data_IF_301826421590
#
_entry.id   IF_301826421590
#
_cell.length_a   1.000
_cell.length_b   1.000
_cell.length_c   1.000
_cell.angle_alpha   90.00
_cell.angle_beta   90.00
_cell.angle_gamma   90.00
#
_symmetry.space_group_name_H-M   'P 1'
#
loop_
_entity.id
_entity.type
_entity.pdbx_description
1 polymer ?
#
# COMPACT_ATOMS: atom_id res chain seq x y z
N UNK A 1 -4.41 -27.77 -2.15
CA UNK A 1 -5.73 -27.65 -2.54
C UNK A 1 -6.01 -26.35 -2.13
N UNK A 2 -6.73 -25.74 -3.64
CA UNK A 2 -6.86 -24.34 -3.89
C UNK A 2 -7.88 -24.22 -2.50
N UNK A 3 -7.64 -23.15 -1.62
CA UNK A 3 -8.42 -23.39 -0.78
C UNK A 3 -9.01 -21.30 -0.13
N UNK A 4 -10.09 -21.00 0.04
CA UNK A 4 -9.98 -19.70 0.24
C UNK A 4 -10.90 -19.33 1.58
N UNK A 5 -10.81 -20.40 2.32
CA UNK A 5 -11.40 -20.56 3.88
C UNK A 5 -10.84 -20.00 4.89
N UNK A 6 -10.94 -18.82 5.57
CA UNK A 6 -10.29 -18.59 6.06
C UNK A 6 -10.06 -19.49 7.64
N UNK A 7 -8.16 -19.52 8.06
CA UNK A 7 -8.50 -20.40 9.15
C UNK A 7 -8.86 -19.56 10.72
N UNK A 8 -9.09 -19.89 11.36
CA UNK A 8 -9.25 -19.59 12.88
C UNK A 8 -8.51 -18.51 13.43
N UNK A 9 -7.44 -18.14 13.17
CA UNK A 9 -6.03 -17.58 12.98
C UNK A 9 -6.48 -16.10 12.46
N UNK A 10 -6.83 -16.48 11.23
CA UNK A 10 -7.33 -15.14 10.12
C UNK A 10 -8.66 -14.73 10.24
N UNK A 11 -9.47 -15.27 11.31
CA UNK A 11 -10.52 -15.02 11.58
C UNK A 11 -10.33 -14.10 12.83
N UNK A 12 -9.44 -14.60 13.75
CA UNK A 12 -9.31 -13.98 14.99
C UNK A 12 -8.48 -12.20 14.81
N UNK A 13 -7.16 -12.77 13.95
CA UNK A 13 -6.71 -11.15 13.43
C UNK A 13 -7.61 -10.00 12.95
N UNK A 14 -8.68 -10.76 11.39
CA UNK A 14 -9.56 -9.95 11.12
C UNK A 14 -10.41 -9.10 12.20
N UNK A 15 -10.82 -10.29 12.89
CA UNK A 15 -11.67 -9.79 13.82
C UNK A 15 -11.28 -8.34 15.09
N UNK A 16 -10.03 -9.14 15.17
CA UNK A 16 -8.77 -7.90 16.32
C UNK A 16 -8.85 -6.77 15.30
N UNK A 17 -8.69 -6.80 14.47
CA UNK A 17 -8.04 -5.31 13.25
C UNK A 17 -9.67 -4.96 13.42
N UNK A 18 -10.93 -5.41 13.19
CA UNK A 18 -12.14 -4.88 12.91
C UNK A 18 -12.57 -4.03 13.70
N UNK A 19 -12.06 -4.58 15.45
CA UNK A 19 -12.39 -3.56 16.85
C UNK A 19 -11.68 -2.63 16.78
N UNK A 20 -10.46 -2.59 16.41
CA UNK A 20 -9.23 -1.28 16.34
C UNK A 20 -9.76 -0.66 15.78
N UNK A 21 -10.28 -0.86 14.59
CA UNK A 21 -11.02 -0.10 13.25
C UNK A 21 -12.06 0.93 14.02
N UNK A 22 -12.97 0.21 14.70
CA UNK A 22 -14.08 0.35 14.82
C UNK A 22 -14.11 1.70 15.94
N UNK A 23 -13.15 1.22 17.49
CA UNK A 23 -12.75 1.71 18.76
C UNK A 23 -11.95 3.01 18.37
N UNK A 24 -11.07 2.62 17.67
CA UNK A 24 -9.67 3.75 17.40
C UNK A 24 -9.28 4.21 16.18
N UNK A 25 -9.90 3.94 14.84
CA UNK A 25 -9.67 4.79 13.41
C UNK A 25 -10.76 5.29 13.49
N UNK A 26 -11.67 4.82 13.05
CA UNK A 26 -13.33 5.50 12.96
C UNK A 26 -13.68 6.67 13.24
N UNK A 27 -13.90 7.02 14.50
CA UNK A 27 -13.86 7.52 15.53
C UNK A 27 -12.89 9.10 14.98
N UNK A 28 -11.82 9.03 14.49
CA UNK A 28 -10.71 9.77 14.48
C UNK A 28 -10.61 10.63 13.06
N UNK A 29 -10.88 9.27 12.06
CA UNK A 29 -11.18 9.40 10.97
C UNK A 29 -12.83 10.40 10.22
N UNK A 30 -13.78 10.19 11.27
CA UNK A 30 -14.87 11.01 10.94
C UNK A 30 -15.07 12.19 11.03
N UNK A 31 -14.09 12.68 12.43
CA UNK A 31 -13.90 14.19 12.62
C UNK A 31 -14.35 15.43 11.13
N UNK A 32 -15.15 15.93 11.76
CA UNK A 32 -15.75 17.38 10.49
C UNK A 32 -14.05 17.83 10.21
N UNK A 33 -13.24 18.18 10.72
CA UNK A 33 -11.76 19.06 10.14
C UNK A 33 -11.46 17.85 9.03
N UNK A 34 -11.50 16.63 9.10
CA UNK A 34 -10.95 16.06 8.25
C UNK A 34 -11.84 15.43 7.44
N UNK A 35 -13.05 16.12 7.16
CA UNK A 35 -13.95 15.77 5.67
C UNK A 35 -13.10 16.59 4.59
N UNK A 36 -12.40 17.46 4.03
CA UNK A 36 -11.96 18.15 3.57
C UNK A 36 -10.35 17.54 3.07
N UNK A 37 -10.83 16.56 1.61
CA UNK A 37 -9.06 16.74 1.74
C UNK A 37 -8.03 16.92 1.95
N UNK A 38 -8.43 18.48 1.69
CA UNK A 38 -6.60 19.06 1.76
C UNK A 38 -6.61 19.26 3.32
N UNK A 39 -7.81 19.33 4.47
CA UNK A 39 -7.11 19.33 5.44
C UNK A 39 -6.95 17.73 6.30
N UNK A 40 -6.90 16.75 5.40
CA UNK A 40 -6.28 15.46 6.10
C UNK A 40 -5.49 15.19 6.30
N UNK A 41 -5.02 15.42 7.62
CA UNK A 41 -4.11 15.20 8.93
C UNK A 41 -3.82 13.79 8.97
N UNK A 42 -2.43 13.02 8.57
CA UNK A 42 -2.27 11.71 9.03
C UNK A 42 -2.79 11.82 10.63
N UNK A 43 -3.36 10.68 10.55
CA UNK A 43 -3.99 9.70 12.03
C UNK A 43 -2.58 8.90 12.63
N UNK A 44 -1.57 9.70 13.41
CA UNK A 44 -0.12 9.56 13.64
C UNK A 44 -0.43 8.85 14.90
N UNK A 45 -1.40 8.94 15.82
CA UNK A 45 -1.91 8.26 16.94
C UNK A 45 -2.81 6.75 16.88
N UNK A 46 -3.10 6.81 15.54
CA UNK A 46 -3.65 5.85 15.33
C UNK A 46 -2.26 4.50 15.18
N UNK A 47 -1.83 5.42 13.92
CA UNK A 47 -0.68 4.24 13.43
C UNK A 47 0.62 3.87 14.30
N UNK A 48 0.65 4.59 15.32
CA UNK A 48 1.66 4.35 17.05
C UNK A 48 0.66 2.91 17.56
N UNK A 49 -0.78 3.17 17.78
CA UNK A 49 -1.77 2.45 18.27
C UNK A 49 -1.68 0.88 17.36
N UNK A 50 -1.81 1.15 16.39
CA UNK A 50 -1.75 -0.35 15.18
C UNK A 50 -0.12 -0.58 15.19
N UNK A 51 0.61 0.18 15.07
CA UNK A 51 2.05 -0.60 15.60
C UNK A 51 2.64 -1.20 16.81
N UNK A 52 1.72 -1.06 17.89
CA UNK A 52 1.66 -1.79 19.43
C UNK A 52 0.44 -2.80 19.18
N UNK A 53 0.14 -2.66 18.66
CA UNK A 53 -0.98 -4.34 17.89
C UNK A 53 -0.05 -5.53 17.10
N UNK A 54 1.32 -4.71 16.04
CA UNK A 54 2.07 -5.83 15.78
C UNK A 54 1.72 -5.53 14.19
N UNK A 55 0.44 -4.90 14.14
CA UNK A 55 0.27 -4.44 12.23
C UNK A 55 1.35 -3.53 11.32
N UNK A 56 2.73 -2.99 11.92
CA UNK A 56 3.48 -2.66 11.33
C UNK A 56 4.19 -3.55 10.62
N UNK A 57 4.42 -5.07 11.81
CA UNK A 57 5.61 -5.91 11.44
C UNK A 57 4.68 -7.61 10.87
N UNK A 58 3.40 -6.90 10.77
CA UNK A 58 2.24 -7.98 10.28
C UNK A 58 2.99 -8.97 9.40
N UNK A 59 3.59 -8.90 8.57
CA UNK A 59 4.20 -9.78 7.47
C UNK A 59 5.54 -9.86 7.79
N UNK A 60 6.09 -9.42 9.13
CA UNK A 60 7.98 -9.85 9.05
C UNK A 60 7.85 -11.07 9.87
N UNK A 61 8.65 -12.54 9.66
CA UNK A 61 9.06 -13.02 9.86
C UNK A 61 8.68 -13.51 11.66
N UNK A 62 8.36 -14.43 12.49
CA UNK A 62 8.31 -15.04 13.52
C UNK A 62 9.63 -14.34 14.24
N UNK A 63 10.62 -15.51 13.42
CA UNK A 63 12.10 -15.49 13.99
C UNK A 63 12.69 -13.97 14.21
N UNK A 64 11.83 -12.87 13.12
CA UNK A 64 12.44 -11.40 13.17
C UNK A 64 11.75 -10.73 14.12
N UNK A 65 10.35 -11.20 14.92
CA UNK A 65 9.83 -10.85 15.75
C UNK A 65 8.35 -9.95 15.10
N UNK A 66 7.99 -10.64 13.80
CA UNK A 66 6.91 -10.45 13.42
C UNK A 66 5.60 -11.61 13.47
N UNK A 67 4.68 -11.03 12.93
CA UNK A 67 3.44 -12.17 13.04
C UNK A 67 4.02 -13.40 11.51
N UNK A 68 4.42 -13.22 11.22
CA UNK A 68 4.62 -13.81 9.70
C UNK A 68 3.64 -14.62 8.93
N UNK A 69 2.69 -13.69 8.96
CA UNK A 69 2.17 -13.13 8.46
C UNK A 69 1.71 -13.34 6.64
N UNK A 70 0.77 -14.77 6.17
CA UNK A 70 0.85 -14.94 4.35
C UNK A 70 0.12 -13.38 4.08
N UNK A 71 0.63 -13.49 2.32
CA UNK A 71 -0.09 -12.21 1.77
C UNK A 71 -1.70 -12.20 1.71
N UNK A 72 -2.68 -13.37 1.97
CA UNK A 72 -3.68 -13.20 1.80
C UNK A 72 -4.20 -12.36 3.37
N UNK A 73 -3.93 -13.10 4.31
CA UNK A 73 -3.86 -12.12 5.98
C UNK A 73 -3.29 -10.55 5.95
N UNK A 74 -2.68 -10.33 4.81
CA UNK A 74 -1.95 -8.75 5.02
C UNK A 74 -3.34 -7.88 4.31
N UNK A 75 -3.74 -8.53 3.23
CA UNK A 75 -4.78 -8.14 2.51
C UNK A 75 -5.93 -7.76 3.37
N UNK A 76 -6.27 -9.22 3.74
CA UNK A 76 -7.49 -8.98 4.85
C UNK A 76 -7.17 -7.73 5.80
N UNK A 77 -6.03 -7.87 6.39
CA UNK A 77 -5.68 -6.74 7.48
C UNK A 77 -5.51 -5.44 6.59
N UNK A 78 -5.32 -5.10 5.72
CA UNK A 78 -5.20 -3.99 4.52
C UNK A 78 -6.77 -3.76 4.46
N UNK A 79 -7.33 -4.60 3.86
CA UNK A 79 -9.32 -4.18 3.52
C UNK A 79 -9.76 -3.52 4.90
N UNK A 80 -9.61 -4.54 6.22
CA UNK A 80 -10.45 -3.61 7.46
C UNK A 80 -10.01 -2.16 7.76
N UNK A 81 -8.19 -2.17 7.39
CA UNK A 81 -8.27 -0.89 8.00
C UNK A 81 -8.30 0.09 7.15
N UNK A 82 -8.49 0.32 5.83
CA UNK A 82 -8.58 0.83 4.66
C UNK A 82 -10.69 1.07 4.78
N UNK A 83 -11.14 0.37 5.26
CA UNK A 83 -12.24 0.50 5.71
C UNK A 83 -13.08 1.98 6.98
N UNK A 84 -11.85 1.98 7.47
CA UNK A 84 -11.27 2.64 8.65
C UNK A 84 -10.86 4.13 8.39
N UNK A 85 -9.59 3.90 7.95
CA UNK A 85 -9.13 5.51 7.06
C UNK A 85 -7.72 4.50 6.35
N UNK A 86 -8.07 4.95 4.83
CA UNK A 86 -7.08 4.26 3.88
C UNK A 86 -5.70 4.42 4.03
N UNK A 87 -5.46 5.53 4.56
CA UNK A 87 -4.23 6.34 4.81
C UNK A 87 -3.02 5.71 5.84
N UNK A 88 -3.91 5.56 6.79
CA UNK A 88 -3.44 4.31 7.76
C UNK A 88 -3.30 3.00 7.44
N UNK A 89 -4.21 2.68 6.39
CA UNK A 89 -3.74 0.71 5.91
C UNK A 89 -2.58 1.48 4.83
N UNK A 90 -2.77 2.56 4.01
CA UNK A 90 -1.51 2.25 2.95
C UNK A 90 0.14 2.43 3.74
N UNK A 91 0.05 3.18 4.80
CA UNK A 91 1.12 3.08 5.59
C UNK A 91 1.60 2.02 6.03
N UNK A 92 0.91 1.56 7.07
CA UNK A 92 1.02 0.04 7.62
C UNK A 92 1.62 -0.76 6.65
N UNK A 93 0.33 -0.97 5.53
CA UNK A 93 0.55 -2.46 4.62
C UNK A 93 1.98 -2.04 4.04
N UNK A 94 2.55 -1.00 3.26
CA UNK A 94 3.67 -0.92 2.67
C UNK A 94 4.79 -1.16 3.86
N UNK A 95 5.08 -0.45 5.12
CA UNK A 95 5.77 -0.36 5.77
C UNK A 95 6.10 -1.89 6.43
N UNK A 96 5.08 -2.81 6.82
CA UNK A 96 4.40 -5.03 6.64
C UNK A 96 5.43 -5.32 5.84
N UNK A 97 5.14 -4.93 4.95
CA UNK A 97 5.70 -5.72 3.14
C UNK A 97 7.18 -5.62 2.82
N UNK A 98 7.54 -3.89 3.42
CA UNK A 98 8.73 -3.82 2.89
C UNK A 98 9.62 -4.31 3.99
N UNK A 99 8.93 -4.11 5.24
CA UNK A 99 9.62 -5.04 6.35
C UNK A 99 10.23 -6.77 5.70
N UNK A 100 8.89 -7.51 5.80
CA UNK A 100 9.70 -8.69 4.95
C UNK A 100 10.61 -8.59 3.86
N UNK A 101 10.10 -7.71 2.84
CA UNK A 101 10.81 -8.10 1.51
C UNK A 101 12.71 -7.47 2.15
N UNK A 102 12.87 -6.52 2.96
CA UNK A 102 14.69 -6.02 3.55
C UNK A 102 14.86 -7.12 4.41
N UNK A 103 13.93 -7.28 5.53
CA UNK A 103 14.75 -7.79 6.25
C UNK A 103 15.14 -9.75 6.34
N UNK A 104 13.63 -10.07 5.69
CA UNK A 104 13.44 -11.87 5.68
C UNK A 104 14.01 -12.16 4.22
N UNK A 105 14.38 -11.38 3.05
CA UNK A 105 14.10 -11.72 2.14
C UNK A 105 16.03 -11.20 1.75
N UNK A 106 16.64 -10.12 1.30
CA UNK A 106 16.90 -9.24 1.02
C UNK A 106 18.35 -8.44 1.56
N UNK A 107 18.07 -8.49 3.13
CA UNK A 107 19.62 -8.15 3.76
C UNK A 107 20.69 -9.02 4.37
N UNK A 108 21.63 -8.86 3.87
CA UNK A 108 22.41 -9.54 4.96
C UNK A 108 22.78 -9.89 6.04
N UNK A 109 22.95 -11.19 7.26
CA UNK A 109 22.86 -10.61 8.42
C UNK A 109 23.69 -9.54 9.30
N UNK A 110 24.66 -9.12 8.50
CA UNK A 110 25.09 -8.04 9.26
C UNK A 110 23.97 -7.06 8.74
N UNK A 111 23.77 -6.30 7.49
CA UNK A 111 22.87 -5.29 7.59
C UNK A 111 21.33 -5.49 8.85
N UNK A 112 20.39 -6.77 9.06
CA UNK A 112 19.93 -7.16 9.36
C UNK A 112 19.87 -6.97 10.94
N UNK A 113 21.31 -7.06 11.34
CA UNK A 113 21.57 -6.94 12.50
C UNK A 113 21.52 -5.47 13.32
N UNK A 114 21.95 -4.24 12.40
CA UNK A 114 22.42 -3.35 12.31
C UNK A 114 20.95 -2.36 12.24
N UNK A 115 19.69 -2.82 11.44
CA UNK A 115 18.69 -1.75 10.95
C UNK A 115 17.45 -2.77 12.05
N UNK A 116 17.48 -3.85 11.77
CA UNK A 116 16.51 -4.40 12.52
C UNK A 116 16.21 -4.34 14.14
N UNK A 117 16.62 -4.13 14.55
CA UNK A 117 16.61 -3.89 16.55
C UNK A 117 16.15 -2.44 16.28
N UNK A 118 16.48 -1.50 15.83
CA UNK A 118 15.88 -0.13 15.78
C UNK A 118 14.44 -0.12 15.15
N UNK A 119 14.21 -1.17 14.01
CA UNK A 119 12.88 -0.87 13.56
C UNK A 119 11.96 -1.59 14.37
N UNK A 120 12.51 -3.05 15.62
CA UNK A 120 11.37 -3.83 15.95
C UNK A 120 10.82 -2.70 17.45
N UNK A 121 11.73 -1.92 18.21
CA UNK A 121 11.77 -1.46 19.41
C UNK A 121 11.20 0.28 19.04
N UNK A 122 10.98 0.62 17.93
CA UNK A 122 10.30 1.93 17.33
C UNK A 122 9.37 2.52 16.80
N UNK A 123 7.64 1.87 17.50
CA UNK A 123 6.75 1.70 16.88
C UNK A 123 6.55 2.97 15.66
N UNK A 124 7.16 3.68 15.63
CA UNK A 124 6.79 4.91 15.03
C UNK A 124 8.03 4.72 13.51
N UNK A 125 8.78 3.76 13.44
CA UNK A 125 9.75 3.46 12.63
C UNK A 125 9.07 2.72 11.27
N UNK A 126 8.78 3.38 10.29
CA UNK A 126 8.12 3.42 8.85
C UNK A 126 9.09 3.29 7.91
N UNK A 127 8.64 2.26 6.94
CA UNK A 127 9.63 2.27 5.67
C UNK A 127 9.18 2.32 4.77
N UNK A 128 10.15 3.33 3.48
CA UNK A 128 9.85 3.75 2.07
C UNK A 128 11.17 3.06 1.21
N UNK A 129 10.21 2.62 0.09
CA UNK A 129 10.98 2.51 -1.20
C UNK A 129 10.65 3.61 -1.91
N UNK A 130 12.16 4.08 -2.27
CA UNK A 130 12.27 5.20 -3.41
C UNK A 130 12.75 4.73 -4.52
N UNK A 131 11.60 4.81 -5.80
CA UNK A 131 12.37 4.24 -7.23
C UNK A 131 11.97 5.10 -7.95
N UNK A 132 10.92 5.56 -7.77
CA UNK A 132 10.03 6.86 -8.64
C UNK A 132 10.84 7.90 -8.80
N UNK A 133 10.94 8.94 -10.05
CA UNK A 133 11.49 9.96 -10.13
C UNK A 133 10.70 11.14 -11.03
N UNK A 134 11.03 11.97 -10.56
CA UNK A 134 10.88 12.87 -11.78
C UNK A 134 10.82 13.09 -13.54
N UNK A 135 9.87 12.78 -13.60
CA UNK A 135 9.46 12.84 -15.63
C UNK A 135 9.61 11.45 -15.57
N UNK A 136 9.63 10.62 -15.25
CA UNK A 136 9.73 9.01 -15.49
C UNK A 136 8.50 8.57 -16.21
N UNK A 137 7.60 8.90 -15.93
CA UNK A 137 6.31 8.64 -16.82
C UNK A 137 6.69 9.31 -18.01
N UNK A 138 6.80 10.62 -18.23
CA UNK A 138 7.19 11.33 -19.76
C UNK A 138 8.19 10.40 -20.33
N UNK A 139 9.16 10.42 -19.43
CA UNK A 139 10.46 9.95 -19.80
C UNK A 139 10.27 8.45 -21.07
N UNK A 140 9.33 7.60 -20.34
CA UNK A 140 8.60 6.29 -20.70
C UNK A 140 7.92 6.37 -21.81
N UNK A 141 7.46 7.73 -22.03
CA UNK A 141 6.51 8.02 -23.22
C UNK A 141 5.49 7.41 -23.56
N UNK A 142 4.43 7.26 -21.79
CA UNK A 142 3.28 6.52 -22.17
C UNK A 142 2.42 7.28 -22.61
N UNK A 143 2.48 7.14 -24.23
CA UNK A 143 1.43 7.41 -25.05
C UNK A 143 0.94 6.41 -25.95
N UNK A 144 -0.56 6.12 -25.46
CA UNK A 144 -1.43 4.95 -26.36
C UNK A 144 -0.59 4.83 -27.77
N UNK A 145 -0.18 5.41 -28.35
CA UNK A 145 0.04 5.90 -29.76
C UNK A 145 1.27 5.20 -30.29
N UNK A 146 1.98 5.20 -29.04
CA UNK A 146 3.53 4.72 -29.41
C UNK A 146 4.33 3.98 -28.34
N UNK A 147 4.54 2.89 -28.86
CA UNK A 147 5.13 1.95 -27.77
C UNK A 147 6.64 2.41 -27.34
N UNK A 148 6.88 2.94 -26.57
CA UNK A 148 8.66 3.52 -25.99
C UNK A 148 9.64 2.49 -26.22
N UNK A 149 10.66 2.97 -26.99
CA UNK A 149 11.91 1.99 -27.42
C UNK A 149 12.85 2.82 -25.94
N UNK A 150 12.69 2.01 -24.91
CA UNK A 150 14.27 2.40 -24.07
C UNK A 150 13.72 1.91 -22.77
N UNK A 151 14.23 1.41 -21.66
CA UNK A 151 14.16 1.64 -20.27
C UNK A 151 14.70 3.02 -19.78
N UNK A 152 13.63 4.04 -19.37
CA UNK A 152 14.28 5.18 -18.64
C UNK A 152 15.12 4.45 -17.36
N UNK A 153 16.45 4.89 -18.08
CA UNK A 153 17.52 4.48 -16.91
C UNK A 153 17.27 5.26 -15.36
N UNK A 154 17.89 4.67 -14.01
CA UNK A 154 17.77 5.68 -13.22
C UNK A 154 18.31 7.04 -13.33
N UNK A 155 18.01 7.79 -12.55
CA UNK A 155 18.62 9.49 -13.19
C UNK A 155 19.28 9.41 -11.51
N UNK A 156 18.98 9.33 -10.70
CA UNK A 156 19.32 9.07 -9.54
C UNK A 156 21.04 8.53 -9.36
N UNK A 157 21.99 9.33 -9.40
CA UNK A 157 23.17 8.40 -9.27
C UNK A 157 23.83 7.91 -7.68
N UNK A 158 24.98 7.39 -7.74
CA UNK A 158 25.79 7.28 -6.56
C UNK A 158 26.87 6.38 -7.09
N UNK A 159 28.13 7.42 -6.88
CA UNK A 159 29.07 7.29 -7.14
C UNK A 159 29.74 6.72 -5.74
N UNK A 160 30.84 5.33 -5.93
CA UNK A 160 31.86 4.64 -4.80
C UNK A 160 32.98 5.72 -4.57
N UNK A 161 33.32 6.54 -3.48
CA UNK A 161 34.38 7.08 -3.12
C UNK A 161 34.77 6.01 -1.66
N UNK A 162 35.54 5.64 -1.80
CA UNK A 162 36.34 4.62 -0.97
C UNK A 162 35.55 3.51 -0.28
N UNK A 163 35.28 3.96 1.21
CA UNK A 163 34.37 3.29 2.00
C UNK A 163 33.04 3.36 1.70
N UNK A 164 32.53 4.59 0.71
CA UNK A 164 31.40 5.20 0.76
C UNK A 164 30.06 5.44 -0.58
N UNK A 165 29.26 5.05 -0.90
CA UNK A 165 28.60 5.64 -1.81
C UNK A 165 28.16 7.10 -1.60
N UNK A 166 28.30 7.83 -2.84
CA UNK A 166 27.76 9.42 -2.70
C UNK A 166 26.84 9.78 -4.03
N UNK A 167 25.53 9.70 -3.21
CA UNK A 167 24.49 9.87 -3.51
C UNK A 167 23.88 11.06 -4.40
N UNK A 168 23.57 11.36 -5.02
CA UNK A 168 22.96 12.70 -5.42
C UNK A 168 21.53 11.95 -6.84
N UNK A 169 20.65 13.30 -6.78
CA UNK A 169 19.38 13.22 -7.11
C UNK A 169 17.98 13.96 -6.09
N UNK A 170 16.72 13.16 -7.31
CA UNK A 170 15.33 13.50 -6.40
C UNK A 170 14.45 12.13 -6.78
N UNK A 171 14.17 11.98 -5.97
CA UNK A 171 12.79 10.80 -5.83
C UNK A 171 11.55 11.62 -5.38
N UNK A 172 10.75 11.01 -6.43
CA UNK A 172 9.35 11.97 -5.83
C UNK A 172 7.98 10.75 -5.87
N UNK A 173 7.26 11.15 -5.66
CA UNK A 173 5.86 10.00 -4.92
C UNK A 173 6.45 8.74 -3.83
N UNK A 174 7.61 9.42 -3.83
CA UNK A 174 8.10 8.64 -2.21
C UNK A 174 6.74 7.97 -1.24
N UNK A 175 6.01 6.97 -1.13
CA UNK A 175 5.29 6.71 0.05
C UNK A 175 6.07 6.36 1.23
N UNK A 176 5.00 6.80 2.27
CA UNK A 176 5.50 6.50 3.81
C UNK A 176 6.83 7.99 3.84
N UNK A 177 7.28 8.31 2.60
CA UNK A 177 8.40 9.36 3.02
C UNK A 177 8.64 10.60 4.22
N UNK A 178 7.38 10.57 4.31
CA UNK A 178 7.63 11.42 6.00
C UNK A 178 7.26 10.69 6.97
N UNK A 179 7.35 9.78 6.90
CA UNK A 179 6.94 8.90 8.08
C UNK A 179 8.32 8.32 8.53
N UNK A 180 8.93 7.79 7.31
CA UNK A 180 9.65 6.44 7.16
C UNK A 180 11.30 7.12 8.06
N UNK A 181 12.37 6.11 8.41
CA UNK A 181 13.35 5.87 9.29
C UNK A 181 14.15 5.23 8.36
N UNK A 182 13.89 4.56 7.61
CA UNK A 182 15.59 3.93 6.50
C UNK A 182 14.10 4.31 5.30
N UNK A 183 14.93 4.20 4.13
CA UNK A 183 14.76 4.39 2.81
C UNK A 183 15.53 3.67 2.22
N UNK A 184 14.73 2.78 0.89
CA UNK A 184 14.97 1.62 0.18
C UNK A 184 15.56 2.28 -1.40
N UNK A 185 16.94 2.93 -1.62
CA UNK A 185 16.52 3.70 -2.63
C UNK A 185 17.09 3.29 -3.69
N UNK A 186 16.58 3.25 -5.10
CA UNK A 186 17.03 2.89 -6.33
C UNK A 186 17.89 4.19 -6.69
N UNK A 187 19.27 3.33 -7.05
CA UNK A 187 20.37 4.55 -7.86
C UNK A 187 20.64 4.21 -8.81
N UNK A 188 21.23 4.61 -10.05
CA UNK A 188 22.37 4.59 -11.08
C UNK A 188 23.80 3.92 -10.40
N UNK A 189 24.54 3.86 -10.42
CA UNK A 189 26.09 3.31 -9.78
C UNK A 189 26.93 3.25 -11.01
N UNK A 190 26.60 3.14 -12.19
CA UNK A 190 27.39 3.07 -13.43
C UNK A 190 27.07 1.89 -14.12
N UNK A 191 26.91 0.99 -13.34
CA UNK A 191 26.72 -0.64 -13.41
C UNK A 191 25.55 -0.42 -14.82
N UNK A 192 25.23 -1.82 -15.96
CA UNK A 192 24.49 -1.80 -16.79
C UNK A 192 22.77 -2.12 -15.55
N UNK A 193 22.02 -1.41 -14.99
CA UNK A 193 20.74 -1.64 -14.09
C UNK A 193 21.11 -0.88 -12.74
N UNK A 194 19.84 -0.62 -11.83
CA UNK A 194 19.54 -0.23 -10.93
C UNK A 194 20.15 -1.08 -9.58
N UNK A 195 20.62 -0.27 -8.59
CA UNK A 195 21.54 -0.67 -7.46
C UNK A 195 20.51 -0.05 -6.22
N UNK A 196 20.25 -0.95 -5.02
CA UNK A 196 19.49 -0.72 -4.17
C UNK A 196 20.22 -0.04 -2.90
N UNK A 197 20.57 0.86 -2.08
CA UNK A 197 21.10 1.23 -1.35
C UNK A 197 19.89 2.03 -0.39
N UNK A 198 20.32 0.98 1.39
CA UNK A 198 19.64 1.36 2.63
C UNK A 198 20.28 3.06 2.50
N UNK A 199 19.26 3.91 3.06
CA UNK A 199 19.44 5.36 3.39
C UNK A 199 18.92 5.88 4.97
N UNK A 200 19.26 5.94 5.85
CA UNK A 200 18.84 6.17 7.20
C UNK A 200 18.15 7.69 6.85
N UNK A 201 16.64 8.08 7.63
CA UNK A 201 16.62 9.79 7.29
C UNK A 201 17.37 10.27 7.99
N UNK A 202 18.22 10.59 8.98
CA UNK A 202 19.26 11.18 9.39
C UNK A 202 20.31 11.60 8.89
N UNK A 203 20.56 10.70 7.47
CA UNK A 203 21.99 10.90 7.39
C UNK A 203 22.31 11.98 5.82
N UNK A 204 23.54 12.33 6.22
CA UNK A 204 23.53 13.89 5.97
C UNK A 204 23.75 14.14 4.50
N UNK A 205 23.35 15.57 3.97
CA UNK A 205 22.85 15.33 2.67
C UNK A 205 21.35 15.17 1.96
N UNK A 206 20.64 14.28 3.00
CA UNK A 206 19.26 13.64 2.17
C UNK A 206 18.26 15.03 3.12
N UNK A 207 17.52 15.05 2.14
CA UNK A 207 16.57 16.09 2.88
C UNK A 207 15.27 15.30 2.48
N UNK A 208 14.16 15.38 3.15
CA UNK A 208 12.56 14.91 2.75
C UNK A 208 11.67 16.02 3.38
N UNK A 209 10.80 16.02 1.95
CA UNK A 209 9.68 17.02 1.73
C UNK A 209 8.06 16.19 1.69
N UNK A 210 7.12 16.71 2.59
CA UNK A 210 6.20 16.12 2.23
C UNK A 210 5.23 16.39 1.02
N UNK A 211 4.61 15.77 -0.07
CA UNK A 211 4.35 16.41 -1.27
C UNK A 211 2.37 17.24 -0.29
N UNK A 212 2.30 17.87 -1.17
CA UNK A 212 0.94 18.12 -1.00
C UNK A 212 -0.14 17.41 -1.71
N UNK A 213 -0.86 17.19 -0.69
CA UNK A 213 -1.73 16.25 -0.88
C UNK A 213 -3.22 16.46 -1.85
N UNK A 214 -3.18 17.78 -2.18
CA UNK A 214 -4.37 18.16 -2.97
C UNK A 214 -3.93 17.73 -4.44
N UNK A 215 -3.31 17.48 -5.22
CA UNK A 215 -3.04 16.70 -6.57
C UNK A 215 -2.86 15.23 -6.46
N UNK A 216 -2.73 14.24 -5.89
CA UNK A 216 -2.35 12.93 -5.53
C UNK A 216 -3.43 12.14 -5.47
N UNK A 217 -3.54 10.87 -6.55
CA UNK A 217 -4.76 10.07 -6.16
C UNK A 217 -3.65 8.95 -5.24
N UNK A 218 -3.53 9.33 -3.99
CA UNK A 218 -2.31 8.28 -3.04
C UNK A 218 -2.83 8.62 -1.73
N UNK A 219 -3.16 7.35 -1.16
CA UNK A 219 -3.09 7.03 0.04
C UNK A 219 -1.78 7.21 0.71
N UNK A 220 -1.85 7.36 2.15
CA UNK A 220 -0.80 7.80 2.94
C UNK A 220 0.18 8.74 3.04
N UNK A 221 0.89 8.98 3.48
CA UNK A 221 1.62 9.95 3.79
C UNK A 221 3.04 9.56 1.93
N UNK A 222 2.70 10.77 1.77
CA UNK A 222 3.24 10.75 0.14
C UNK A 222 4.84 12.24 0.25
N UNK A 223 6.00 12.13 -0.15
CA UNK A 223 7.20 12.66 -0.21
C UNK A 223 7.89 12.69 -1.35
N UNK A 224 9.26 13.82 -1.48
CA UNK A 224 10.06 13.70 -2.22
C UNK A 224 11.10 13.94 -1.62
N UNK A 225 12.01 13.03 -1.88
CA UNK A 225 13.73 12.85 -1.53
C UNK A 225 14.81 13.62 -2.08
N UNK A 226 15.40 14.57 -1.29
CA UNK A 226 16.43 15.08 -2.24
C UNK A 226 17.97 14.97 -1.53
N UNK A 227 18.32 14.35 -2.77
CA UNK A 227 20.04 13.85 -2.27
C UNK A 227 21.06 15.10 -2.81
N UNK A 228 21.88 15.26 -2.07
CA UNK A 228 22.78 16.02 -2.39
C UNK A 228 24.28 15.95 -1.69
N UNK A 229 25.34 15.15 -2.29
CA UNK A 229 26.29 14.55 -1.71
C UNK A 229 26.10 13.67 -0.48
N UNK A 230 24.99 12.85 -0.95
CA UNK A 230 24.43 12.47 0.53
C UNK A 230 25.02 10.76 0.50
N UNK A 231 25.93 10.57 1.72
CA UNK A 231 26.85 9.67 1.98
C UNK A 231 26.68 8.69 2.89
N UNK A 232 26.54 7.36 1.96
CA UNK A 232 26.17 6.00 2.91
C UNK A 232 27.15 5.57 2.62
N UNK A 233 27.56 4.45 3.85
CA UNK A 233 28.56 3.08 4.18
C UNK A 233 28.45 2.10 2.56
N UNK A 234 29.45 1.45 2.22
CA UNK A 234 29.33 1.04 0.69
C UNK A 234 28.95 -0.71 1.29
N UNK A 235 28.40 -1.05 2.88
CA UNK A 235 28.17 -2.42 3.09
C UNK A 235 26.14 -1.76 3.24
N UNK A 236 25.88 -0.81 2.68
CA UNK A 236 24.34 -0.79 2.54
C UNK A 236 23.32 -0.81 1.42
N UNK A 237 24.79 -1.38 0.62
CA UNK A 237 24.29 -2.02 -0.59
C UNK A 237 23.54 -3.30 -0.37
N UNK A 238 21.96 -3.24 -0.79
CA UNK A 238 21.46 -4.34 -1.11
C UNK A 238 21.73 -5.46 -1.72
N UNK A 239 21.70 -6.70 -2.15
CA UNK A 239 22.26 -7.73 -3.45
C UNK A 239 23.55 -7.18 -4.21
N UNK A 240 23.46 -7.19 -5.52
CA UNK A 240 24.57 -7.17 -5.69
C UNK A 240 24.18 -5.39 -6.65
N UNK A 241 25.70 -4.67 -7.19
CA UNK A 241 26.17 -3.61 -7.82
C UNK A 241 24.91 -3.97 -9.57
N UNK A 242 24.28 -3.15 -9.52
CA UNK A 242 22.98 -3.14 -11.26
C UNK A 242 22.36 -4.29 -10.83
N UNK A 243 21.82 -4.78 -9.96
CA UNK A 243 20.95 -5.64 -9.91
C UNK A 243 19.90 -5.37 -8.79
N UNK A 244 19.54 -4.41 -8.90
CA UNK A 244 17.92 -3.99 -7.62
C UNK A 244 16.75 -5.06 -7.34
N UNK A 245 17.01 -5.52 -6.54
CA UNK A 245 16.00 -7.06 -6.25
C UNK A 245 14.95 -6.05 -6.01
N UNK A 246 14.37 -4.90 -6.12
CA UNK A 246 12.84 -4.28 -6.05
C UNK A 246 13.01 -3.98 -7.41
N UNK A 247 13.83 -4.13 -8.06
CA UNK A 247 13.39 -3.03 -9.35
C UNK A 247 12.49 -3.87 -10.16
N UNK A 248 11.40 -3.51 -11.04
CA UNK A 248 10.68 -3.89 -11.76
C UNK A 248 8.92 -3.96 -11.07
N UNK A 249 8.37 -4.48 -12.27
CA UNK A 249 6.59 -4.88 -11.89
C UNK A 249 6.17 -5.76 -10.64
N UNK A 250 7.26 -6.53 -10.50
CA UNK A 250 6.58 -7.83 -9.84
C UNK A 250 6.84 -7.01 -8.57
N UNK A 251 7.43 -6.75 -7.63
CA UNK A 251 7.93 -6.18 -6.27
C UNK A 251 7.25 -4.03 -6.66
N UNK A 252 5.82 -3.99 -6.99
CA UNK A 252 5.00 -2.94 -7.80
C UNK A 252 3.66 -3.79 -7.06
N UNK A 253 3.27 -4.52 -7.91
CA UNK A 253 1.92 -5.29 -8.66
C UNK A 253 1.81 -6.22 -7.28
N UNK A 254 1.39 -5.56 -5.50
CA UNK A 254 0.96 -5.99 -4.76
C UNK A 254 -0.58 -6.46 -4.38
N UNK A 255 -1.09 -7.28 -4.22
CA UNK A 255 -2.19 -7.81 -3.70
C UNK A 255 -3.35 -6.60 -2.88
N UNK A 256 -2.42 -6.10 -2.02
CA UNK A 256 -2.52 -5.14 -0.63
C UNK A 256 -2.99 -3.46 -1.60
N UNK A 257 -2.69 -3.78 -2.53
CA UNK A 257 -2.60 -2.08 -2.98
C UNK A 257 -4.78 -2.46 -3.49
N UNK A 258 -4.77 -3.60 -4.06
CA UNK A 258 -5.96 -3.60 -4.65
C UNK A 258 -7.24 -3.94 -3.20
N UNK A 259 -7.07 -4.75 -2.35
CA UNK A 259 -7.40 -4.59 -0.74
C UNK A 259 -7.50 -3.59 -0.17
N UNK A 260 -6.49 -2.93 -0.31
CA UNK A 260 -6.94 -1.74 0.04
C UNK A 260 -8.21 -0.81 -0.89
N UNK A 261 -8.09 -0.51 -1.72
CA UNK A 261 -9.40 -0.10 -2.94
C UNK A 261 -10.39 -1.07 -2.47
N UNK A 262 -10.25 -2.23 -2.34
CA UNK A 262 -12.24 -3.04 -1.78
C UNK A 262 -12.31 -2.16 0.05
N UNK A 263 -11.27 -2.19 0.72
CA UNK A 263 -11.66 -1.43 1.91
C UNK A 263 -12.32 0.09 1.78
N UNK A 264 -12.27 0.77 0.68
CA UNK A 264 -13.01 1.89 0.46
C UNK A 264 -13.79 2.01 -0.11
N UNK A 265 -14.17 0.77 -1.39
CA UNK A 265 -15.51 0.36 -1.44
C UNK A 265 -16.47 0.10 -0.82
N UNK A 266 -15.72 -0.71 0.33
CA UNK A 266 -16.75 -1.70 1.08
C UNK A 266 -17.35 -0.30 2.13
N UNK A 267 -16.28 0.56 2.74
CA UNK A 267 -16.81 1.81 3.60
C UNK A 267 -17.71 2.52 3.35
N UNK A 268 -17.76 2.80 1.38
CA UNK A 268 -18.73 3.33 0.85
C UNK A 268 -19.87 2.82 0.58
N UNK A 269 -20.05 1.20 0.57
CA UNK A 269 -21.33 0.82 0.42
C UNK A 269 -21.54 0.32 1.69
N UNK A 270 -20.89 0.39 2.89
CA UNK A 270 -21.57 0.23 4.31
C UNK A 270 -22.24 1.49 4.89
N UNK A 271 -21.52 2.72 4.45
CA UNK A 271 -22.25 4.02 4.59
C UNK A 271 -23.79 4.25 4.10
N UNK A 272 -24.09 3.91 2.82
CA UNK A 272 -24.53 4.07 1.69
C UNK A 272 -26.32 2.96 2.06
N UNK A 273 -25.71 1.94 2.86
CA UNK A 273 -26.29 0.94 3.16
C UNK A 273 -27.39 0.99 4.20
N UNK A 274 -26.39 1.68 5.62
CA UNK A 274 -27.24 2.44 6.48
C UNK A 274 -27.90 3.46 7.17
N UNK A 275 -27.44 4.26 5.53
CA UNK A 275 -28.37 5.21 5.05
C UNK A 275 -29.97 5.27 4.52
N UNK A 276 -29.74 4.29 3.74
CA UNK A 276 -30.66 3.52 2.97
C UNK A 276 -31.60 3.23 3.76
N UNK A 277 -31.70 2.45 4.54
CA UNK A 277 -32.02 1.79 6.05
C UNK A 277 -32.58 2.82 6.78
N UNK A 278 -32.42 3.66 6.79
CA UNK A 278 -32.70 4.80 8.16
C UNK A 278 -33.44 6.23 7.25
N UNK A 279 -33.48 6.27 5.85
CA UNK A 279 -33.76 7.57 5.43
C UNK A 279 -35.19 7.03 4.57
N UNK A 280 -36.51 7.89 5.39
CA UNK A 280 -37.47 7.49 4.62
C UNK A 280 -37.86 8.89 3.76
N UNK A 281 -38.56 7.84 2.72
CA UNK A 281 -38.63 8.96 1.29
C UNK A 281 -40.01 8.35 0.63
N UNK A 282 -41.17 9.07 -0.13
CA UNK A 282 -42.28 8.40 -0.54
C UNK A 282 -42.92 7.26 0.09
N UNK A 283 -42.81 7.52 1.92
CA UNK A 283 -44.07 6.76 2.95
C UNK A 283 -43.24 5.59 3.01
N UNK A 284 -42.08 4.92 2.81
CA UNK A 284 -41.30 4.37 3.12
C UNK A 284 -39.82 3.99 3.26
N UNK A 285 -39.39 3.48 3.53
CA UNK A 285 -37.44 3.43 4.04
C UNK A 285 -36.95 3.46 1.96
N UNK A 286 -35.95 3.66 1.93
CA UNK A 286 -35.60 4.10 0.40
C UNK A 286 -34.86 2.58 0.24
N UNK A 287 -34.21 1.92 0.91
CA UNK A 287 -34.41 0.50 0.74
C UNK A 287 -35.20 0.11 -0.30
N UNK A 288 -36.56 0.08 0.47
CA UNK A 288 -37.49 -0.75 0.10
C UNK A 288 -37.87 -0.45 -1.53
N UNK A 289 -37.48 0.68 -2.19
CA UNK A 289 -37.82 1.34 -3.43
C UNK A 289 -36.44 -0.07 -4.21
N UNK A 290 -37.04 -0.57 -5.15
CA UNK A 290 -36.36 -2.05 -5.79
C UNK A 290 -35.21 -0.93 -6.63
N UNK A 291 -35.60 -0.03 -7.49
CA UNK A 291 -34.17 0.80 -7.82
C UNK A 291 -33.50 1.09 -6.92
N UNK A 292 -33.49 0.97 -5.86
CA UNK A 292 -32.30 1.25 -4.24
C UNK A 292 -31.82 -0.07 -4.28
N UNK A 293 -32.60 -0.73 -4.27
CA UNK A 293 -32.59 -2.51 -3.66
C UNK A 293 -31.43 -2.75 -4.85
N UNK A 294 -31.80 -3.06 -5.84
CA UNK A 294 -31.23 -3.39 -7.21
C UNK A 294 -29.60 -2.80 -6.63
N UNK A 295 -29.34 -1.17 -6.86
CA UNK A 295 -28.00 -0.57 -6.91
C UNK A 295 -27.33 -1.51 -6.04
N UNK A 296 -27.77 -1.56 -4.87
CA UNK A 296 -27.05 -1.89 -3.47
C UNK A 296 -27.00 -3.26 -3.59
N UNK A 297 -27.71 -4.32 -4.50
CA UNK A 297 -27.27 -5.55 -4.45
C UNK A 297 -26.10 -5.78 -5.41
N UNK A 298 -26.43 -4.94 -6.37
CA UNK A 298 -25.08 -4.46 -7.78
C UNK A 298 -23.72 -3.95 -7.05
N UNK A 299 -23.66 -3.45 -6.04
CA UNK A 299 -22.89 -2.80 -5.35
C UNK A 299 -22.04 -4.25 -4.75
N UNK A 300 -23.13 -4.72 -4.32
CA UNK A 300 -22.41 -6.06 -3.16
C UNK A 300 -21.95 -7.23 -3.49
N UNK A 301 -22.45 -7.50 -4.90
CA UNK A 301 -21.98 -8.28 -5.71
C UNK A 301 -20.35 -8.02 -6.36
N UNK A 302 -20.65 -6.62 -6.80
CA UNK A 302 -18.93 -6.07 -7.69
C UNK A 302 -17.94 -6.71 -6.27
N UNK A 303 -18.09 -6.03 -4.84
CA UNK A 303 -17.09 -6.43 -3.96
C UNK A 303 -16.73 -7.26 -3.53
N UNK A 304 -17.74 -8.46 -3.61
CA UNK A 304 -17.74 -9.65 -3.32
C UNK A 304 -16.59 -10.65 -4.61
N UNK A 305 -16.79 -9.69 -5.73
CA UNK A 305 -16.06 -10.55 -7.01
C UNK A 305 -14.66 -10.21 -7.20
N UNK A 306 -14.63 -8.67 -6.39
CA UNK A 306 -13.46 -8.27 -6.56
C UNK A 306 -12.73 -8.69 -5.18
N UNK A 307 -12.97 -9.31 -4.04
CA UNK A 307 -12.70 -9.80 -2.90
C UNK A 307 -12.04 -11.35 -3.16
N UNK A 308 -13.09 -12.20 -3.92
CA UNK A 308 -12.07 -13.08 -4.56
C UNK A 308 -11.57 -13.02 -5.47
N UNK A 309 -11.34 -12.36 -6.27
CA UNK A 309 -9.98 -12.11 -7.20
C UNK A 309 -8.75 -11.60 -6.51
N UNK A 310 -8.82 -10.82 -5.43
CA UNK A 310 -7.98 -10.49 -4.56
C UNK A 310 -7.37 -11.25 -3.53
N UNK A 311 -8.65 -12.20 -3.20
CA UNK A 311 -7.95 -13.01 -2.27
C UNK A 311 -6.94 -14.88 -3.19
N UNK A 312 -7.70 -15.10 -4.49
CA UNK A 312 -6.93 -15.63 -5.56
C UNK A 312 -5.64 -15.18 -5.62
N UNK A 313 -5.34 -14.30 -6.36
CA UNK A 313 -4.05 -13.29 -6.17
C UNK A 313 -3.28 -13.56 -5.24
N UNK A 314 -3.42 -13.05 -4.02
CA UNK A 314 -3.20 -13.11 -2.98
C UNK A 314 -2.54 -14.74 -2.43
N UNK A 315 -3.34 -15.82 -2.32
CA UNK A 315 -3.18 -16.76 -2.16
C UNK A 315 -2.39 -17.22 -3.08
N UNK A 316 -2.08 -17.48 -4.04
CA UNK A 316 -1.20 -17.44 -5.83
C UNK A 316 0.22 -17.01 -5.12
N UNK A 317 0.36 -15.63 -4.77
CA UNK A 317 1.56 -15.17 -4.37
C UNK A 317 2.65 -16.22 -3.81
N UNK A 318 2.24 -16.65 -2.31
CA UNK A 318 2.51 -17.53 -1.50
C UNK A 318 2.28 -18.94 -1.65
N UNK A 319 1.91 -19.46 -2.94
CA UNK A 319 1.74 -20.86 -3.22
C UNK A 319 2.21 -20.53 -4.84
N UNK A 320 3.75 -20.41 -4.72
CA UNK A 320 4.87 -20.39 -6.90
C UNK A 320 4.53 -21.75 -7.29
N UNK A 321 4.47 -22.81 -6.47
CA UNK A 321 4.06 -24.11 -6.67
C UNK A 321 2.70 -24.54 -8.09
N UNK A 322 1.52 -23.58 -7.34
CA UNK A 322 0.22 -24.20 -8.31
C UNK A 322 0.81 -23.62 -9.25
N UNK A 323 1.61 -22.45 -10.05
CA UNK A 323 2.07 -22.33 -11.48
C UNK A 323 2.54 -23.60 -11.84
N UNK A 324 3.88 -23.94 -11.49
CA UNK A 324 4.62 -25.17 -11.25
C UNK A 324 3.77 -26.42 -11.84
N UNK A 325 3.25 -26.73 -11.00
CA UNK A 325 2.49 -27.84 -10.78
C UNK A 325 1.00 -27.84 -12.32
N UNK A 326 0.66 -26.94 -12.58
CA UNK A 326 -0.28 -26.11 -13.24
C UNK A 326 -2.10 -26.38 -12.54
N UNK A 327 -2.02 -26.31 -11.74
CA UNK A 327 -3.19 -26.55 -10.80
C UNK A 327 -3.55 -24.84 -10.36
N UNK A 328 -3.29 -24.03 -10.69
CA UNK A 328 -4.00 -22.77 -11.81
C UNK A 328 -2.50 -22.47 -12.80
N UNK A 329 -3.68 -21.59 -13.42
CA UNK A 329 -3.60 -21.17 -15.05
C UNK A 329 -1.85 -19.99 -15.02
N UNK A 330 -1.16 -20.51 -15.47
CA UNK A 330 -0.08 -18.94 -15.56
C UNK A 330 -1.04 -18.43 -16.32
N UNK A 331 -1.26 -17.18 -15.61
CA UNK A 331 -1.69 -15.72 -15.67
C UNK A 331 -1.87 -14.78 -14.67
N UNK A 332 -1.15 -13.74 -14.86
CA UNK A 332 -0.72 -12.31 -14.26
C UNK A 332 -1.99 -12.22 -13.26
N UNK A 333 -2.25 -12.84 -12.48
CA UNK A 333 -3.78 -12.86 -11.14
C UNK A 333 -4.00 -11.52 -10.82
N UNK A 334 -2.34 -10.90 -9.79
CA UNK A 334 -2.24 -9.58 -9.27
C UNK A 334 -2.78 -8.65 -10.12
N UNK A 335 -2.37 -8.25 -11.36
CA UNK A 335 -2.69 -7.38 -12.34
C UNK A 335 -4.39 -7.47 -13.19
N UNK A 336 -4.27 -8.81 -12.95
CA UNK A 336 -6.17 -8.79 -13.27
C UNK A 336 -6.58 -8.09 -12.12
N UNK A 337 -6.22 -8.95 -11.24
CA UNK A 337 -7.57 -8.09 -9.79
C UNK A 337 -7.14 -6.83 -9.49
N UNK A 338 -5.92 -6.19 -9.49
CA UNK A 338 -5.90 -4.44 -9.33
C UNK A 338 -6.55 -3.99 -10.52
N UNK A 339 -6.59 -4.08 -11.66
CA UNK A 339 -7.26 -3.65 -12.70
C UNK A 339 -8.68 -3.81 -12.35
N UNK A 340 -9.20 -5.17 -12.21
CA UNK A 340 -11.27 -5.30 -11.65
C UNK A 340 -11.22 -4.72 -10.57
N UNK A 341 -10.30 -4.77 -9.55
CA UNK A 341 -10.60 -3.64 -8.51
C UNK A 341 -10.86 -2.59 -8.14
N UNK A 342 -10.23 -2.17 -9.24
CA UNK A 342 -10.01 -0.69 -9.54
C UNK A 342 -10.63 -0.14 -10.06
N UNK A 343 -11.42 -0.49 -11.22
CA UNK A 343 -12.44 0.07 -12.14
C UNK A 343 -13.88 -0.37 -11.14
N UNK A 344 -13.89 -1.57 -10.83
CA UNK A 344 -15.63 -1.71 -9.65
C UNK A 344 -15.80 -0.62 -8.67
N UNK A 345 -13.98 -0.36 -8.01
CA UNK A 345 -14.53 0.72 -6.77
C UNK A 345 -14.72 2.21 -7.46
N UNK A 346 -14.33 2.28 -8.48
CA UNK A 346 -14.83 3.73 -8.73
C UNK A 346 -16.00 3.69 -9.09
N UNK A 347 -16.89 2.45 -9.92
CA UNK A 347 -17.96 2.79 -10.12
C UNK A 347 -19.15 2.20 -9.01
N UNK A 348 -18.72 1.47 -7.99
CA UNK A 348 -19.07 1.53 -6.51
C UNK A 348 -18.98 3.16 -6.22
N UNK A 349 -17.68 3.71 -6.30
CA UNK A 349 -17.84 4.98 -5.72
C UNK A 349 -19.09 6.26 -6.32
N UNK A 350 -19.22 5.91 -7.60
CA UNK A 350 -19.93 6.38 -8.20
C UNK A 350 -21.63 6.22 -8.13
N UNK A 351 -21.93 5.05 -7.99
CA UNK A 351 -23.27 4.80 -7.49
C UNK A 351 -23.93 5.00 -5.94
N UNK A 352 -22.96 5.39 -4.83
CA UNK A 352 -22.93 5.66 -3.86
C UNK A 352 -23.37 7.15 -4.34
N UNK A 353 -22.47 7.68 -4.98
CA UNK A 353 -22.71 9.59 -5.13
C UNK A 353 -24.09 9.45 -5.30
N UNK A 354 -24.28 8.78 -6.49
CA UNK A 354 -25.52 8.26 -7.01
C UNK A 354 -26.92 8.52 -6.04
N UNK A 355 -26.59 7.44 -5.01
CA UNK A 355 -27.86 7.65 -4.18
C UNK A 355 -27.74 8.80 -2.66
N UNK A 356 -26.34 9.67 -2.36
CA UNK A 356 -26.56 10.62 -1.80
C UNK A 356 -27.27 11.70 -2.21
N UNK A 357 -26.65 11.29 -3.66
CA UNK A 357 -27.46 13.03 -4.21
C UNK A 357 -28.86 12.57 -4.90
N UNK A 358 -28.96 11.55 -4.97
CA UNK A 358 -30.74 11.52 -5.22
C UNK A 358 -31.67 12.44 -3.71
N UNK A 359 -30.67 11.50 -2.56
CA UNK A 359 -31.36 12.02 -1.60
C UNK A 359 -30.79 13.41 -1.21
N UNK A 360 -30.33 14.34 -1.40
CA UNK A 360 -29.88 16.13 -1.84
C UNK A 360 -31.06 16.53 -2.41
N UNK A 361 -31.07 16.28 -3.67
CA UNK A 361 -32.01 17.36 -4.72
C UNK A 361 -33.90 17.32 -4.63
N UNK A 362 -34.36 16.42 -3.47
CA UNK A 362 -35.18 16.87 -3.48
C UNK A 362 -35.66 17.01 -1.78
N UNK A 363 -35.40 18.26 -1.12
CA UNK A 363 -35.05 18.56 0.12
C UNK A 363 -35.89 20.03 -0.21
#
# INVERSE_FOLDING_TARGET
>A
MYNLQLSPEQLEIRDTVRDFVAWEVKPLALRPERLEARMRLMLTDALDKASQLGLRTLALSEDAGGAGADTLTSCIVTEELALGDPDVAAVLAQTSMLAHALFDLLMTPEQRARFLPSFLVDDRHHLALADHEPDRDAALGIHYHRPERGEAGVKTTAVRAGDAWIINGVKDRVANAPLAKLFAVEVSSGANGASLLLVPRDTPGLSVRESDRGGHFHHGACGELAFKACRVPVENLVGAEGESPLAGDAARDLPQDSALNLGIGRAAYEAALAYAQLRVQGGRRIIEHQAIGAKLAEVAVRLEVARAAIWQAAWACDHPEAFADRSLRDLPLTRIAKVFASEEIMKVAGSHTGVALAARFKG
#
